data_IF_648869828541
#
_entry.id   IF_648869828541
#
_cell.length_a   1.000
_cell.length_b   1.000
_cell.length_c   1.000
_cell.angle_alpha   90.00
_cell.angle_beta   90.00
_cell.angle_gamma   90.00
#
_symmetry.space_group_name_H-M   'P 1'
#
loop_
_entity.id
_entity.type
_entity.pdbx_description
1 polymer ?
#
# COMPACT_ATOMS: atom_id res chain seq x y z
N UNK A 1 -4.47 5.05 -8.36
CA UNK A 1 -4.78 5.95 -9.65
C UNK A 1 -3.80 5.75 -10.42
N UNK A 2 -3.28 4.85 -10.98
CA UNK A 2 -2.61 4.60 -12.04
C UNK A 2 -2.81 3.85 -13.28
N UNK A 3 -3.77 3.32 -13.34
CA UNK A 3 -4.28 2.74 -14.13
C UNK A 3 -5.05 3.87 -16.21
N UNK A 4 -5.33 4.77 -15.70
CA UNK A 4 -5.62 5.31 -16.65
C UNK A 4 -4.63 6.35 -17.88
N UNK A 5 -3.47 7.09 -17.30
CA UNK A 5 -2.19 7.67 -18.17
C UNK A 5 -1.64 7.40 -18.62
N UNK A 6 -1.70 5.81 -19.16
CA UNK A 6 -0.64 5.00 -19.92
C UNK A 6 -1.13 4.07 -21.21
N UNK A 7 -1.45 4.53 -22.46
CA UNK A 7 -1.93 4.01 -23.38
C UNK A 7 -0.94 2.41 -23.62
N UNK A 8 -1.84 1.54 -23.77
CA UNK A 8 -1.55 0.02 -23.36
C UNK A 8 0.34 -0.11 -24.28
N UNK A 9 0.12 0.77 -25.16
CA UNK A 9 1.56 0.10 -25.83
C UNK A 9 2.99 1.24 -25.86
N UNK A 10 2.89 2.39 -25.05
CA UNK A 10 4.17 3.14 -24.92
C UNK A 10 4.78 3.26 -23.82
N UNK A 11 4.09 2.77 -22.74
CA UNK A 11 4.56 2.39 -21.33
C UNK A 11 5.46 1.50 -21.31
N UNK A 12 5.62 0.68 -21.84
CA UNK A 12 6.69 -0.22 -22.14
C UNK A 12 7.89 -0.15 -22.70
N UNK A 13 7.75 0.82 -23.84
CA UNK A 13 8.66 1.25 -24.06
C UNK A 13 9.62 2.52 -23.80
N UNK A 14 9.13 3.36 -22.97
CA UNK A 14 9.59 3.78 -21.94
C UNK A 14 10.17 3.55 -20.86
N UNK A 15 10.17 2.18 -20.43
CA UNK A 15 10.75 1.70 -19.01
C UNK A 15 12.25 0.97 -19.74
N UNK A 16 11.91 0.48 -20.48
CA UNK A 16 13.12 -0.23 -21.48
C UNK A 16 14.57 0.28 -21.30
N UNK A 17 14.45 1.94 -21.59
CA UNK A 17 15.98 2.75 -21.05
C UNK A 17 16.23 2.82 -19.81
N UNK A 18 15.61 2.23 -18.59
CA UNK A 18 16.01 2.69 -17.81
C UNK A 18 17.14 1.02 -17.08
N UNK A 19 17.89 1.40 -16.42
CA UNK A 19 18.41 0.08 -16.16
C UNK A 19 17.58 -0.51 -14.37
N UNK A 20 17.42 0.62 -13.66
CA UNK A 20 16.56 0.39 -12.45
C UNK A 20 15.16 0.79 -12.55
N UNK A 21 14.56 -0.16 -12.01
CA UNK A 21 13.25 0.40 -11.10
C UNK A 21 12.78 -0.14 -9.66
N UNK A 22 12.37 1.09 -9.30
CA UNK A 22 11.73 0.97 -7.59
C UNK A 22 10.50 1.11 -7.96
N UNK A 23 9.66 -0.50 -7.02
CA UNK A 23 8.30 -0.34 -7.50
C UNK A 23 7.62 0.07 -6.06
N UNK A 24 7.19 1.58 -5.34
CA UNK A 24 6.63 2.05 -4.59
C UNK A 24 5.56 0.81 -4.66
N UNK A 25 5.23 0.82 -2.97
CA UNK A 25 4.31 -0.04 -2.01
C UNK A 25 3.88 -1.95 -2.76
N UNK A 26 5.05 -2.26 -3.06
CA UNK A 26 5.39 -3.15 -3.99
C UNK A 26 4.54 -5.04 -3.68
N UNK A 27 3.85 -4.63 -1.94
CA UNK A 27 2.85 -5.26 -1.90
C UNK A 27 1.45 -5.76 -2.91
N UNK A 28 1.38 -4.51 -3.56
CA UNK A 28 0.25 -4.64 -4.83
C UNK A 28 1.20 -5.07 -6.45
N UNK A 29 2.31 -5.43 -6.13
CA UNK A 29 2.87 -6.20 -7.13
C UNK A 29 2.74 -7.65 -8.08
N UNK A 30 1.85 -7.97 -6.75
CA UNK A 30 0.90 -9.43 -7.64
C UNK A 30 -0.20 -9.17 -8.11
N UNK A 31 -0.29 -7.46 -8.29
CA UNK A 31 -1.66 -7.53 -9.81
C UNK A 31 -1.20 -7.78 -11.13
N UNK A 32 -2.31 -8.00 -11.61
CA UNK A 32 -1.87 -8.68 -13.37
C UNK A 32 -1.08 -7.21 -13.88
N UNK A 33 -1.48 -6.34 -13.92
CA UNK A 33 -0.93 -5.18 -14.53
C UNK A 33 0.29 -5.13 -14.23
N UNK A 34 0.93 -5.15 -12.69
CA UNK A 34 1.97 -4.61 -12.34
C UNK A 34 2.94 -5.84 -13.24
N UNK A 35 2.50 -7.42 -12.84
CA UNK A 35 2.85 -8.31 -13.38
C UNK A 35 3.53 -8.41 -14.41
N UNK A 36 2.46 -7.79 -15.37
CA UNK A 36 2.80 -7.50 -16.62
C UNK A 36 4.10 -6.95 -17.18
N UNK A 37 3.81 -5.95 -16.56
CA UNK A 37 4.87 -4.68 -16.98
C UNK A 37 6.34 -5.27 -16.30
N UNK A 38 6.01 -5.57 -15.43
CA UNK A 38 7.74 -6.46 -14.11
C UNK A 38 8.58 -7.49 -15.63
N UNK A 39 7.38 -8.32 -16.06
CA UNK A 39 7.81 -9.55 -16.39
C UNK A 39 8.64 -9.16 -17.75
N UNK A 40 7.93 -8.23 -18.59
CA UNK A 40 8.57 -7.35 -19.67
C UNK A 40 9.63 -6.06 -20.04
N UNK A 41 10.05 -6.00 -18.67
CA UNK A 41 11.48 -4.65 -18.03
C UNK A 41 12.54 -5.51 -18.53
N UNK A 42 13.61 -4.66 -18.98
CA UNK A 42 14.85 -5.23 -19.39
C UNK A 42 15.54 -4.26 -17.89
N UNK A 43 15.40 -3.95 -17.36
CA UNK A 43 15.61 -3.16 -16.07
C UNK A 43 17.02 -4.56 -15.22
N UNK A 44 18.00 -4.14 -15.37
CA UNK A 44 19.36 -4.80 -14.54
C UNK A 44 18.86 -4.98 -12.92
N UNK A 45 18.11 -4.29 -12.44
CA UNK A 45 18.00 -3.89 -11.09
C UNK A 45 16.87 -3.61 -10.73
N UNK A 46 15.67 -4.09 -9.82
CA UNK A 46 14.44 -4.56 -9.90
C UNK A 46 14.23 -4.19 -8.21
N UNK A 47 13.88 -2.97 -7.63
CA UNK A 47 13.99 -2.98 -6.02
C UNK A 47 11.75 -2.58 -5.91
N UNK A 48 11.70 -3.28 -4.46
CA UNK A 48 10.29 -2.59 -4.03
C UNK A 48 10.90 -2.76 -2.86
N UNK A 49 9.84 -1.49 -2.52
CA UNK A 49 9.70 -1.01 -1.24
C UNK A 49 7.95 -0.94 -0.54
N UNK A 50 7.80 -1.54 0.50
CA UNK A 50 6.46 -1.42 1.28
C UNK A 50 6.73 -1.14 2.59
N UNK A 51 5.60 -0.39 3.50
CA UNK A 51 5.64 -0.61 4.53
C UNK A 51 4.81 -1.76 5.03
N UNK A 52 4.35 -2.79 4.09
CA UNK A 52 2.95 -3.90 4.54
C UNK A 52 3.41 -5.19 3.61
N UNK A 53 4.92 -5.38 3.82
CA UNK A 53 5.21 -6.81 3.03
C UNK A 53 4.63 -7.88 3.31
N UNK A 54 3.78 -7.90 4.27
CA UNK A 54 2.62 -9.63 4.38
C UNK A 54 1.64 -9.37 3.78
N UNK A 55 0.92 -10.42 3.38
CA UNK A 55 0.01 -9.61 2.93
C UNK A 55 -1.38 -10.90 3.58
N UNK A 56 -2.33 -10.70 3.83
CA UNK A 56 -3.56 -11.65 4.03
C UNK A 56 -3.78 -12.57 3.37
N UNK A 57 -3.79 -12.49 2.21
CA UNK A 57 -4.32 -13.29 0.45
C UNK A 57 -3.31 -14.32 0.25
N UNK A 58 -1.89 -14.45 0.92
CA UNK A 58 -0.89 -15.65 0.79
C UNK A 58 0.06 -14.97 -0.62
N UNK A 59 -0.43 -13.89 -0.92
CA UNK A 59 0.23 -13.51 -2.52
C UNK A 59 1.46 -12.68 -2.13
N UNK A 60 2.03 -13.08 -1.16
CA UNK A 60 3.61 -12.27 -0.96
C UNK A 60 4.45 -13.38 -1.64
N UNK A 61 4.17 -14.57 -2.55
CA UNK A 61 5.25 -15.38 -2.94
C UNK A 61 5.25 -14.53 -4.24
N UNK A 62 4.40 -14.26 -5.02
CA UNK A 62 4.32 -13.49 -6.41
C UNK A 62 5.43 -12.29 -6.60
N UNK A 63 5.12 -11.45 -4.79
CA UNK A 63 6.19 -10.34 -5.25
C UNK A 63 7.50 -11.01 -5.32
N UNK A 64 7.52 -11.98 -4.14
CA UNK A 64 9.26 -12.36 -3.56
C UNK A 64 9.73 -13.19 -5.25
N UNK A 65 9.16 -13.82 -6.61
CA UNK A 65 9.25 -13.89 -7.78
C UNK A 65 9.35 -13.17 -8.87
N UNK A 66 8.83 -11.60 -8.52
CA UNK A 66 9.00 -10.55 -9.41
C UNK A 66 9.71 -9.28 -9.16
N UNK A 67 10.63 -9.44 -7.75
CA UNK A 67 11.13 -8.61 -7.53
C UNK A 67 12.69 -9.46 -6.50
N UNK A 68 11.86 -10.28 -5.84
CA UNK A 68 13.22 -10.74 -5.23
C UNK A 68 12.80 -10.69 -2.95
N UNK A 69 13.56 -11.58 -2.62
CA UNK A 69 13.13 -11.57 -0.99
C UNK A 69 13.74 -10.16 -0.56
N UNK A 70 12.67 -10.27 0.59
CA UNK A 70 13.03 -9.09 1.80
C UNK A 70 14.59 -8.82 1.70
N UNK A 71 15.36 -7.64 1.46
CA UNK A 71 16.70 -7.67 1.79
C UNK A 71 16.75 -7.01 3.03
N UNK A 72 16.02 -6.15 3.03
CA UNK A 72 16.58 -4.98 4.28
C UNK A 72 15.27 -4.85 5.25
N UNK A 73 14.78 -4.60 6.55
CA UNK A 73 13.86 -4.54 7.30
C UNK A 73 13.88 -3.76 8.30
N UNK A 74 13.21 -2.05 7.86
CA UNK A 74 13.18 -1.49 9.23
C UNK A 74 12.07 -1.40 9.24
N UNK A 75 11.66 -1.32 11.19
CA UNK A 75 10.67 -0.98 11.70
C UNK A 75 10.14 0.12 12.60
N UNK A 76 9.09 0.64 12.77
CA UNK A 76 9.12 1.63 13.04
C UNK A 76 9.15 1.60 14.76
N UNK A 77 9.47 0.93 15.20
CA UNK A 77 10.20 0.86 16.14
C UNK A 77 11.20 0.93 16.27
N UNK A 78 12.22 0.44 15.90
CA UNK A 78 13.18 0.86 15.57
C UNK A 78 13.57 2.08 15.54
N UNK A 79 12.94 2.72 14.45
CA UNK A 79 12.90 4.09 14.15
C UNK A 79 12.93 5.14 15.48
N UNK A 80 11.80 4.85 15.78
CA UNK A 80 11.54 5.55 16.87
C UNK A 80 12.88 6.11 17.90
N UNK A 81 13.07 4.21 17.97
CA UNK A 81 14.56 4.37 19.29
C UNK A 81 15.71 5.04 18.80
N UNK A 82 16.34 5.33 17.80
CA UNK A 82 17.19 5.59 16.39
C UNK A 82 16.89 7.02 16.93
N UNK A 83 15.48 7.37 16.84
CA UNK A 83 14.99 9.31 16.66
C UNK A 83 15.14 9.79 18.02
N UNK A 84 15.00 8.53 19.70
CA UNK A 84 14.72 9.31 20.84
C UNK A 84 12.75 9.53 20.83
N UNK A 85 12.28 9.24 19.70
CA UNK A 85 10.70 9.48 20.09
C UNK A 85 10.14 8.40 20.95
N UNK A 86 9.22 8.44 21.66
CA UNK A 86 8.34 7.66 22.34
C UNK A 86 6.84 7.94 22.08
N UNK A 87 6.42 7.02 21.15
CA UNK A 87 5.26 6.77 20.66
C UNK A 87 3.90 7.09 21.82
N UNK A 88 2.91 7.81 22.30
CA UNK A 88 1.94 7.72 23.01
C UNK A 88 0.48 7.15 22.01
N UNK A 89 0.21 6.04 22.49
CA UNK A 89 -1.12 6.09 21.44
C UNK A 89 -2.62 6.24 22.91
N UNK A 90 -3.20 7.04 22.48
CA UNK A 90 -4.21 7.70 23.22
C UNK A 90 -5.28 7.01 22.46
N UNK A 91 -6.39 5.67 22.81
CA UNK A 91 -7.11 5.59 22.19
C UNK A 91 -8.28 6.53 22.64
N UNK A 92 -9.32 7.20 21.55
CA UNK A 92 -10.32 7.65 21.64
C UNK A 92 -11.44 7.40 21.40
N UNK A 93 -13.13 7.24 22.36
CA UNK A 93 -14.18 6.15 21.76
C UNK A 93 -15.45 7.33 21.24
N UNK A 94 -15.50 7.06 19.77
CA UNK A 94 -16.52 8.19 19.17
C UNK A 94 -17.71 7.60 19.28
N UNK A 95 -18.82 7.88 19.32
CA UNK A 95 -20.28 7.85 19.50
C UNK A 95 -20.73 7.16 18.15
N UNK A 96 -20.00 7.11 17.20
CA UNK A 96 -19.92 6.71 15.48
C UNK A 96 -21.26 4.95 15.57
N UNK A 97 -22.48 5.02 15.17
CA UNK A 97 -23.17 3.91 15.30
C UNK A 97 -23.24 2.87 14.44
N UNK A 98 -22.65 2.14 13.70
CA UNK A 98 -23.12 1.58 12.51
C UNK A 98 -24.32 0.76 12.86
N UNK A 99 -25.62 0.73 11.65
CA UNK A 99 -26.71 0.38 12.50
C UNK A 99 -26.85 -1.34 12.29
N UNK A 100 -27.14 -1.75 13.07
CA UNK A 100 -26.96 -3.14 13.38
C UNK A 100 -27.64 -4.42 12.75
N UNK A 101 -28.50 -4.00 11.40
CA UNK A 101 -29.05 -4.67 10.53
C UNK A 101 -28.21 -5.10 9.54
N UNK A 102 -27.18 -4.53 8.84
CA UNK A 102 -26.64 -4.63 7.94
C UNK A 102 -25.20 -4.21 7.87
N UNK A 103 -24.22 -5.21 7.48
CA UNK A 103 -22.70 -4.57 7.42
C UNK A 103 -23.03 -3.66 5.95
N UNK A 104 -22.48 -2.68 6.36
CA UNK A 104 -22.54 -1.20 4.81
C UNK A 104 -21.72 -1.67 4.04
N UNK A 105 -22.01 -1.62 2.74
CA UNK A 105 -20.96 -1.49 2.06
C UNK A 105 -19.82 -0.28 2.10
N UNK A 106 -18.47 -0.74 2.09
CA UNK A 106 -17.26 0.08 2.43
C UNK A 106 -17.72 1.51 1.73
N UNK A 107 -18.62 2.05 1.02
CA UNK A 107 -18.54 3.91 0.80
C UNK A 107 -19.55 4.08 1.61
N UNK A 108 -20.48 3.16 2.14
CA UNK A 108 -21.60 3.81 3.00
C UNK A 108 -20.87 3.90 4.52
N UNK A 109 -19.97 3.08 4.94
CA UNK A 109 -18.88 2.74 6.01
C UNK A 109 -18.24 4.06 5.93
N UNK A 110 -17.57 4.98 5.25
CA UNK A 110 -17.16 5.75 4.85
C UNK A 110 -17.97 6.79 5.14
N UNK A 111 -19.11 6.73 4.02
CA UNK A 111 -20.11 8.49 4.38
C UNK A 111 -20.34 8.32 6.27
N UNK A 112 -21.04 7.06 6.96
CA UNK A 112 -20.85 7.27 8.01
C UNK A 112 -20.24 7.55 8.82
N UNK A 113 -18.85 7.26 8.90
CA UNK A 113 -17.75 8.16 9.48
C UNK A 113 -17.56 9.51 9.36
N UNK A 114 -17.52 10.15 7.97
CA UNK A 114 -17.34 11.52 7.43
C UNK A 114 -18.36 12.14 7.71
N UNK A 115 -19.55 11.59 8.26
CA UNK A 115 -21.09 12.68 8.56
C UNK A 115 -20.88 12.58 9.97
N UNK A 116 -20.20 11.96 10.73
CA UNK A 116 -20.50 11.65 12.47
C UNK A 116 -19.99 12.98 12.76
N UNK A 117 -20.67 14.01 13.33
CA UNK A 117 -19.95 15.11 13.57
C UNK A 117 -19.63 14.95 15.29
N UNK A 118 -20.05 13.66 16.12
CA UNK A 118 -19.62 13.52 17.36
C UNK A 118 -17.32 13.01 17.00
N UNK A 119 -17.68 12.40 16.18
CA UNK A 119 -16.39 11.52 15.79
C UNK A 119 -15.28 12.96 15.21
N UNK A 120 -15.87 13.64 14.30
CA UNK A 120 -15.60 15.25 13.61
C UNK A 120 -14.81 16.29 14.87
N UNK A 121 -16.10 16.09 15.62
CA UNK A 121 -15.74 17.34 16.74
C UNK A 121 -14.50 16.90 17.58
N UNK A 122 -14.00 15.53 17.91
CA UNK A 122 -12.66 15.07 18.12
C UNK A 122 -11.57 15.11 17.78
N UNK A 123 -11.72 15.73 16.06
CA UNK A 123 -10.44 15.40 15.68
C UNK A 123 -9.61 16.86 15.64
N UNK A 124 -10.59 17.96 15.95
CA UNK A 124 -9.94 19.03 15.72
C UNK A 124 -9.99 19.20 17.31
#
# INVERSE_FOLDING_TARGET
>A
MVGSVFGKNSFHLKLQKYGMIVVDECHHAASETIQRILREVKAKYVYGVTATPIREDGLEKINYMLIGPIRFKFTAKERAKEQGIDHLVVPRFTRTVCPRDSKPEINEAYELVRDSTSRNDQII
#
